data_IF_398760620730
#
_entry.id   IF_398760620730
#
_cell.length_a   1.000
_cell.length_b   1.000
_cell.length_c   1.000
_cell.angle_alpha   90.00
_cell.angle_beta   90.00
_cell.angle_gamma   90.00
#
_symmetry.space_group_name_H-M   'P 1'
#
loop_
_entity.id
_entity.type
_entity.pdbx_description
1 polymer ?
#
# COMPACT_ATOMS: atom_id res chain seq x y z
N UNK A 1 18.15 12.68 -12.53
CA UNK A 1 16.94 13.05 -13.17
C UNK A 1 15.14 12.42 -12.94
N UNK A 2 14.04 13.31 -13.34
CA UNK A 2 12.94 12.66 -12.60
C UNK A 2 11.83 13.89 -13.39
N UNK A 3 11.02 13.08 -13.16
CA UNK A 3 9.65 14.44 -13.72
C UNK A 3 8.95 14.31 -12.20
N UNK A 4 8.29 15.98 -11.67
CA UNK A 4 7.80 15.72 -10.61
C UNK A 4 6.06 16.23 -11.05
N UNK A 5 4.99 15.94 -10.52
CA UNK A 5 3.62 15.85 -11.13
C UNK A 5 3.10 16.96 -10.00
N UNK A 6 3.12 18.00 -10.16
CA UNK A 6 1.98 18.64 -9.16
C UNK A 6 0.63 19.01 -9.04
N UNK A 7 0.09 18.13 -10.26
CA UNK A 7 -1.52 17.82 -9.78
C UNK A 7 -1.79 16.73 -10.13
N UNK A 8 -1.37 15.56 -8.77
CA UNK A 8 -1.81 14.48 -8.96
C UNK A 8 -3.36 13.92 -8.25
N UNK A 9 -4.13 13.29 -8.69
CA UNK A 9 -5.44 13.28 -7.98
C UNK A 9 -5.48 11.91 -7.98
N UNK A 10 -6.14 10.84 -6.52
CA UNK A 10 -6.51 9.83 -6.34
C UNK A 10 -7.83 9.67 -6.99
N UNK A 11 -8.00 8.14 -7.50
CA UNK A 11 -9.48 8.06 -8.39
C UNK A 11 -10.34 7.71 -7.68
N UNK A 12 -9.95 6.90 -6.26
CA UNK A 12 -10.81 6.57 -5.41
C UNK A 12 -9.76 5.85 -3.78
N UNK A 13 -9.71 6.90 -2.95
CA UNK A 13 -9.00 7.06 -2.11
C UNK A 13 -9.19 5.85 -0.82
N UNK A 14 -8.95 4.80 -1.34
CA UNK A 14 -9.08 3.35 -0.68
C UNK A 14 -8.50 2.19 -0.99
N UNK A 15 -7.55 1.60 -0.05
CA UNK A 15 -6.59 0.50 -0.68
C UNK A 15 -6.53 -0.03 -1.73
N UNK A 16 -7.52 -0.91 -1.73
CA UNK A 16 -8.11 -1.68 -2.49
C UNK A 16 -8.28 -1.52 -3.96
N UNK A 17 -9.77 -0.61 -4.18
CA UNK A 17 -10.15 0.24 -4.98
C UNK A 17 -9.27 1.03 -5.97
N UNK A 18 -8.24 1.78 -5.01
CA UNK A 18 -6.60 2.48 -5.98
C UNK A 18 -5.85 1.44 -6.43
N UNK A 19 -5.68 0.64 -5.81
CA UNK A 19 -4.85 -0.48 -6.34
C UNK A 19 -5.07 -1.10 -7.60
N UNK A 20 -6.53 -1.30 -7.53
CA UNK A 20 -7.17 -1.78 -8.92
C UNK A 20 -7.03 -1.03 -9.80
N UNK A 21 -7.70 0.59 -9.60
CA UNK A 21 -7.05 1.60 -10.93
C UNK A 21 -5.84 1.62 -11.03
N UNK A 22 -4.59 1.25 -10.35
CA UNK A 22 -3.25 1.28 -10.85
C UNK A 22 -3.25 0.12 -11.87
N UNK A 23 -3.75 -0.99 -11.35
CA UNK A 23 -3.67 -2.06 -12.73
C UNK A 23 -4.25 -2.16 -13.49
N UNK A 24 -5.64 -1.51 -13.77
CA UNK A 24 -6.17 -1.71 -14.83
C UNK A 24 -6.19 -0.23 -15.99
N UNK A 25 -5.85 0.90 -15.32
CA UNK A 25 -5.73 2.27 -15.45
C UNK A 25 -7.26 2.66 -15.64
N UNK A 26 -8.14 1.48 -15.07
CA UNK A 26 -9.78 2.41 -14.98
C UNK A 26 -10.41 2.86 -13.59
N UNK A 27 -11.15 3.43 -13.51
CA UNK A 27 -11.92 3.79 -12.72
C UNK A 27 -12.42 2.46 -11.73
N UNK A 28 -12.98 2.97 -10.25
CA UNK A 28 -13.80 1.79 -9.87
C UNK A 28 -15.29 1.48 -10.50
N UNK A 29 -15.67 2.27 -10.93
CA UNK A 29 -17.04 1.82 -11.65
C UNK A 29 -16.66 1.39 -13.16
N UNK A 30 -15.55 1.04 -13.27
CA UNK A 30 -15.34 0.46 -14.77
C UNK A 30 -14.60 -1.00 -14.25
N UNK A 31 -13.52 -0.54 -13.46
CA UNK A 31 -13.17 -2.04 -13.03
C UNK A 31 -13.53 -2.78 -11.75
N UNK A 32 -14.81 -2.52 -11.65
CA UNK A 32 -15.79 -3.38 -10.65
C UNK A 32 -15.10 -3.30 -9.18
N UNK A 33 -13.81 -2.25 -8.84
CA UNK A 33 -13.66 -2.40 -7.26
C UNK A 33 -13.88 -1.50 -6.56
N UNK A 34 -15.00 -1.20 -5.53
CA UNK A 34 -15.33 -0.34 -5.44
C UNK A 34 -15.41 -0.32 -3.83
N UNK A 35 -15.34 -1.23 -3.39
CA UNK A 35 -14.82 -1.14 -2.09
C UNK A 35 -13.18 -2.26 -1.13
N UNK A 36 -12.84 -2.48 0.02
CA UNK A 36 -11.87 -3.47 0.15
C UNK A 36 -12.50 -4.51 0.30
N UNK A 37 -13.78 -5.05 0.20
CA UNK A 37 -14.51 -6.30 0.15
C UNK A 37 -15.14 -7.40 -1.01
N UNK A 38 -14.73 -6.04 -2.24
CA UNK A 38 -14.85 -6.62 -3.52
C UNK A 38 -13.45 -7.44 -3.73
N UNK A 39 -13.87 -8.81 -4.11
CA UNK A 39 -12.76 -9.54 -5.26
C UNK A 39 -12.42 -9.13 -6.67
N UNK A 40 -11.25 -8.68 -6.68
CA UNK A 40 -10.80 -8.22 -8.11
C UNK A 40 -11.01 -9.07 -9.20
N UNK A 41 -11.92 -8.69 -10.37
CA UNK A 41 -11.58 -9.39 -11.22
C UNK A 41 -10.39 -9.90 -11.98
N UNK A 42 -9.54 -11.04 -11.85
CA UNK A 42 -8.67 -11.17 -12.61
C UNK A 42 -8.53 -11.57 -14.20
N UNK A 43 -9.64 -11.87 -14.64
CA UNK A 43 -9.73 -11.41 -16.08
C UNK A 43 -9.46 -10.62 -16.63
N UNK A 44 -9.47 -9.35 -16.12
CA UNK A 44 -9.28 -8.23 -16.61
C UNK A 44 -7.74 -7.93 -16.98
N UNK A 45 -7.64 -7.28 -18.30
CA UNK A 45 -6.38 -6.65 -18.72
C UNK A 45 -5.31 -5.94 -18.18
N UNK A 46 -4.54 -6.11 -17.11
CA UNK A 46 -4.01 -5.11 -16.30
C UNK A 46 -2.25 -4.94 -16.76
N UNK A 47 -2.01 -3.90 -15.82
CA UNK A 47 -0.81 -3.43 -16.47
C UNK A 47 0.43 -4.32 -16.29
N UNK A 48 0.44 -4.85 -15.12
CA UNK A 48 1.62 -6.41 -15.44
C UNK A 48 1.18 -7.36 -17.19
N UNK A 49 0.17 -7.45 -17.50
CA UNK A 49 -0.38 -8.61 -18.77
C UNK A 49 0.58 -7.60 -19.73
N UNK A 50 -0.16 -6.31 -19.96
CA UNK A 50 0.55 -5.77 -21.07
C UNK A 50 1.80 -5.51 -20.96
N UNK A 51 2.49 -5.42 -20.16
CA UNK A 51 4.17 -5.57 -20.38
C UNK A 51 4.69 -7.19 -19.95
N UNK A 52 3.66 -8.41 -19.94
CA UNK A 52 3.98 -9.24 -20.21
C UNK A 52 4.27 -10.29 -21.60
N UNK A 53 3.15 -9.35 -22.24
CA UNK A 53 2.65 -9.25 -23.70
C UNK A 53 3.87 -9.12 -24.21
N UNK A 54 4.24 -7.80 -23.92
CA UNK A 54 5.35 -7.27 -24.88
C UNK A 54 6.40 -7.55 -24.20
N UNK A 55 6.90 -9.01 -23.94
CA UNK A 55 8.72 -9.36 -23.81
C UNK A 55 8.88 -8.84 -22.02
N UNK A 56 8.33 -7.96 -21.55
CA UNK A 56 8.87 -7.67 -20.23
C UNK A 56 8.93 -9.02 -19.42
N UNK A 57 9.92 -9.27 -18.10
CA UNK A 57 9.99 -9.66 -17.05
C UNK A 57 8.83 -9.05 -15.96
N UNK A 58 7.63 -9.89 -15.04
CA UNK A 58 7.09 -9.04 -14.41
C UNK A 58 7.10 -9.51 -12.96
N UNK A 59 7.29 -8.63 -12.05
CA UNK A 59 7.51 -9.03 -10.74
C UNK A 59 6.26 -8.02 -9.95
N UNK A 60 5.62 -8.25 -8.67
CA UNK A 60 5.41 -7.76 -7.71
C UNK A 60 5.60 -8.45 -6.11
N UNK A 61 6.70 -7.23 -5.15
CA UNK A 61 6.39 -7.71 -4.08
C UNK A 61 5.82 -7.03 -2.81
N UNK A 62 4.86 -7.55 -2.13
CA UNK A 62 4.66 -6.90 -0.65
C UNK A 62 3.03 -6.98 -0.63
N UNK A 63 2.59 -5.53 -0.21
CA UNK A 63 1.12 -5.81 -0.11
C UNK A 63 0.41 -5.65 -1.90
N UNK A 64 -0.78 -6.59 -1.59
CA UNK A 64 -1.48 -6.70 -2.87
C UNK A 64 -2.90 -6.21 -2.43
N UNK A 65 -3.78 -6.74 -1.74
CA UNK A 65 -4.53 -6.51 -1.32
C UNK A 65 -6.27 -6.06 -2.40
N UNK A 66 -6.57 -7.11 -2.99
CA UNK A 66 -7.27 -7.11 -4.34
C UNK A 66 -8.44 -8.14 -3.58
N UNK A 67 -8.34 -8.86 -2.82
CA UNK A 67 -9.06 -10.08 -2.22
C UNK A 67 -9.20 -11.43 -3.88
N UNK A 68 -8.23 -11.29 -4.13
CA UNK A 68 -7.46 -12.11 -5.35
C UNK A 68 -5.73 -12.67 -5.22
N UNK A 69 -5.15 -13.31 -6.16
CA UNK A 69 -4.31 -13.41 -6.53
C UNK A 69 -3.55 -12.65 -7.38
N UNK A 70 -2.43 -11.79 -7.52
CA UNK A 70 -1.64 -11.63 -8.61
C UNK A 70 -1.88 -12.41 -9.91
N UNK A 71 -2.11 -11.42 -11.44
CA UNK A 71 -2.11 -12.21 -12.24
C UNK A 71 -1.20 -11.01 -13.28
N UNK A 72 -0.65 -11.69 -14.22
CA UNK A 72 0.29 -10.84 -15.28
C UNK A 72 1.70 -10.44 -14.76
N UNK A 73 1.96 -11.91 -13.50
CA UNK A 73 3.29 -11.59 -13.33
C UNK A 73 3.99 -12.98 -13.18
N UNK A 74 5.40 -12.61 -13.37
CA UNK A 74 6.03 -13.89 -13.87
C UNK A 74 7.16 -14.55 -12.37
N UNK A 75 6.49 -13.21 -11.20
CA UNK A 75 6.91 -13.46 -9.87
C UNK A 75 5.86 -13.05 -9.09
N UNK A 76 5.01 -13.36 -8.25
CA UNK A 76 4.92 -12.38 -6.72
C UNK A 76 5.38 -12.94 -5.49
N UNK A 77 5.28 -12.25 -4.89
CA UNK A 77 5.38 -12.70 -3.17
C UNK A 77 4.38 -11.32 -2.40
N UNK A 78 3.81 -11.85 -1.90
CA UNK A 78 2.12 -11.12 -1.42
C UNK A 78 2.17 -11.21 0.33
N UNK A 79 1.70 -10.02 0.90
CA UNK A 79 1.26 -9.89 2.34
C UNK A 79 -0.13 -10.61 2.39
N UNK A 80 -0.25 -11.42 2.84
CA UNK A 80 -1.76 -11.90 3.65
C UNK A 80 -2.49 -10.43 3.37
N UNK A 81 -4.03 -10.28 3.57
CA UNK A 81 -4.21 -8.89 3.80
C UNK A 81 -3.59 -7.59 3.84
N UNK A 82 -3.75 -7.09 4.81
CA UNK A 82 -2.93 -5.51 5.35
C UNK A 82 -1.75 -6.18 5.59
N UNK A 83 -0.89 -7.22 5.47
CA UNK A 83 -0.05 -7.54 6.36
C UNK A 83 0.62 -6.86 7.61
N UNK A 84 1.71 -7.54 8.38
CA UNK A 84 2.24 -7.14 9.50
C UNK A 84 3.49 -6.51 9.21
N UNK A 85 3.99 -5.46 9.98
CA UNK A 85 4.91 -4.78 10.18
C UNK A 85 6.22 -5.42 10.66
N UNK A 86 5.94 -6.38 11.60
CA UNK A 86 7.39 -7.09 11.81
C UNK A 86 6.94 -8.28 12.31
N UNK A 87 8.18 -9.55 11.34
CA UNK A 87 7.97 -10.67 11.06
C UNK A 87 6.66 -11.18 10.27
N UNK A 88 6.50 -10.30 9.11
CA UNK A 88 5.67 -10.59 8.45
C UNK A 88 5.59 -11.49 7.67
N UNK A 89 4.47 -12.48 7.29
CA UNK A 89 4.18 -13.43 6.72
C UNK A 89 4.28 -12.67 4.89
N UNK A 90 4.50 -13.98 4.19
CA UNK A 90 4.26 -13.54 2.85
C UNK A 90 3.34 -14.69 1.84
N UNK A 91 3.12 -14.85 1.51
CA UNK A 91 2.25 -15.89 0.47
C UNK A 91 2.61 -16.11 -1.03
N UNK A 92 3.44 -17.10 -1.34
CA UNK A 92 4.30 -17.37 -3.06
C UNK A 92 3.39 -17.91 -4.05
N UNK A 93 4.18 -17.76 -5.08
CA UNK A 93 3.44 -18.15 -6.40
C UNK A 93 2.76 -19.67 -6.25
N UNK A 94 3.10 -20.17 -5.15
CA UNK A 94 3.06 -22.04 -5.13
C UNK A 94 1.78 -22.05 -4.27
N UNK A 95 1.20 -20.88 -3.45
CA UNK A 95 0.00 -20.91 -2.42
C UNK A 95 0.74 -20.77 -1.15
N UNK A 96 2.35 -21.21 -1.28
CA UNK A 96 2.79 -21.42 0.48
C UNK A 96 2.71 -20.16 1.02
N UNK A 97 2.43 -20.03 2.45
CA UNK A 97 2.96 -18.85 3.58
C UNK A 97 4.04 -19.39 4.32
N UNK A 98 4.96 -18.27 3.95
CA UNK A 98 6.04 -18.28 5.03
C UNK A 98 6.35 -17.20 6.24
N UNK A 99 6.85 -16.88 7.26
CA UNK A 99 7.16 -15.72 8.34
C UNK A 99 8.66 -15.89 7.72
N UNK A 100 8.89 -14.21 8.05
CA UNK A 100 10.59 -13.83 7.60
C UNK A 100 10.47 -13.21 8.68
N UNK A 101 12.17 -13.32 9.12
CA UNK A 101 12.06 -12.34 10.24
C UNK A 101 12.51 -10.86 9.94
N UNK A 102 12.23 -10.02 10.87
CA UNK A 102 12.69 -8.46 10.88
C UNK A 102 11.52 -7.37 10.84
N UNK A 103 11.82 -5.88 9.58
CA UNK A 103 11.06 -5.16 9.63
C UNK A 103 10.32 -5.23 8.53
N UNK A 104 8.90 -5.45 8.10
CA UNK A 104 8.66 -5.29 6.60
C UNK A 104 8.52 -4.55 5.69
N UNK A 105 9.10 -3.58 5.46
CA UNK A 105 10.06 -2.96 4.62
C UNK A 105 11.39 -3.08 4.08
N UNK A 106 11.91 -3.50 4.73
CA UNK A 106 13.50 -4.16 4.49
C UNK A 106 12.95 -5.60 3.96
N UNK A 107 11.93 -6.50 4.53
CA UNK A 107 12.17 -7.53 3.71
C UNK A 107 11.54 -7.79 2.50
N UNK A 108 10.19 -6.53 2.60
CA UNK A 108 10.03 -6.40 0.72
C UNK A 108 11.17 -5.70 0.01
N UNK A 109 11.94 -4.95 0.43
CA UNK A 109 13.51 -4.54 -0.31
C UNK A 109 13.90 -5.22 -0.41
N UNK A 110 14.87 -6.60 0.54
CA UNK A 110 15.66 -7.27 0.32
C UNK A 110 15.19 -8.11 -0.69
N UNK A 111 13.71 -8.72 -0.63
CA UNK A 111 13.19 -9.63 -1.61
C UNK A 111 13.16 -9.18 -3.24
N UNK A 112 12.44 -8.09 -3.48
CA UNK A 112 12.99 -7.08 -4.11
C UNK A 112 14.17 -7.31 -5.33
N UNK A 113 15.40 -7.25 -4.61
CA UNK A 113 16.84 -7.03 -4.77
C UNK A 113 16.62 -8.49 -5.25
N UNK A 114 16.62 -9.43 -4.55
CA UNK A 114 17.20 -10.58 -4.82
C UNK A 114 16.53 -11.13 -6.51
N UNK A 115 15.21 -10.57 -6.39
CA UNK A 115 14.59 -11.03 -7.85
C UNK A 115 15.17 -10.15 -8.71
N UNK A 116 15.44 -9.22 -8.27
CA UNK A 116 16.41 -7.85 -9.42
C UNK A 116 17.49 -8.54 -9.93
N UNK A 117 18.32 -9.20 -8.75
CA UNK A 117 19.68 -9.76 -9.43
C UNK A 117 19.82 -11.10 -9.99
N UNK A 118 18.69 -11.62 -9.66
CA UNK A 118 17.92 -13.31 -10.18
C UNK A 118 17.87 -13.44 -11.82
N UNK A 119 16.70 -11.69 -12.08
CA UNK A 119 16.49 -11.85 -13.04
C UNK A 119 17.44 -11.75 -14.53
N UNK A 120 16.56 -12.44 -15.97
CA UNK A 120 17.36 -12.32 -17.00
C UNK A 120 17.50 -11.01 -17.59
N UNK A 121 18.98 -10.68 -17.42
CA UNK A 121 19.27 -9.25 -17.64
C UNK A 121 18.93 -8.92 -19.15
N UNK A 122 18.63 -9.47 -20.32
CA UNK A 122 18.71 -9.64 -21.32
C UNK A 122 17.59 -9.03 -22.17
N UNK A 123 16.69 -9.15 -20.59
CA UNK A 123 15.29 -8.50 -20.48
C UNK A 123 14.89 -7.65 -20.19
N UNK A 124 14.23 -6.22 -20.66
CA UNK A 124 13.37 -5.36 -19.78
C UNK A 124 12.12 -6.17 -18.58
N UNK A 125 12.42 -5.55 -17.61
CA UNK A 125 11.64 -5.72 -16.68
C UNK A 125 10.22 -4.66 -16.29
N UNK A 126 8.99 -5.08 -15.69
CA UNK A 126 8.43 -4.28 -14.60
C UNK A 126 8.32 -5.13 -12.93
N UNK A 127 8.76 -3.84 -12.20
CA UNK A 127 8.85 -4.89 -10.81
C UNK A 127 8.31 -3.44 -10.50
N UNK A 128 6.95 -3.91 -9.07
CA UNK A 128 6.03 -3.24 -8.54
C UNK A 128 6.63 -3.54 -6.87
N UNK A 129 7.30 -2.65 -6.49
CA UNK A 129 6.93 -2.66 -4.75
C UNK A 129 6.34 -2.54 -4.02
N UNK A 130 5.25 -2.41 -3.01
CA UNK A 130 3.85 -2.42 -2.73
C UNK A 130 4.08 -2.27 -0.89
N UNK A 131 5.11 -1.27 -0.57
CA UNK A 131 5.29 -1.78 1.20
C UNK A 131 4.22 -1.40 1.65
N UNK A 132 4.12 -1.50 3.05
CA UNK A 132 2.83 -2.02 4.03
C UNK A 132 2.96 -0.46 4.79
N UNK A 133 3.87 -0.16 5.09
CA UNK A 133 4.08 1.40 5.33
C UNK A 133 3.48 2.60 4.47
N UNK A 134 3.13 4.06 5.13
CA UNK A 134 2.88 4.22 6.99
C UNK A 134 1.32 3.82 6.97
N UNK A 135 0.76 2.91 6.65
CA UNK A 135 -0.45 2.64 6.65
C UNK A 135 -0.44 2.27 8.24
N UNK A 136 -2.03 2.62 9.23
CA UNK A 136 -1.91 2.34 10.58
C UNK A 136 -1.86 1.12 10.96
N UNK A 137 -1.00 0.77 11.55
CA UNK A 137 -0.90 1.41 13.44
C UNK A 137 0.02 1.66 13.22
N UNK A 138 0.72 2.53 12.13
CA UNK A 138 2.20 3.52 11.89
C UNK A 138 3.37 3.07 12.97
N UNK A 139 3.39 1.95 12.91
CA UNK A 139 4.62 0.64 13.76
C UNK A 139 5.85 1.13 12.78
N UNK A 140 6.96 1.64 13.40
CA UNK A 140 8.08 2.57 12.93
C UNK A 140 9.48 1.13 13.85
N UNK A 141 10.43 0.74 13.33
CA UNK A 141 11.48 0.41 14.38
C UNK A 141 12.14 1.50 14.81
N UNK A 142 12.62 1.42 16.50
CA UNK A 142 12.66 2.02 17.43
C UNK A 142 13.71 3.41 16.89
N UNK A 143 14.53 2.95 16.04
CA UNK A 143 16.09 3.45 15.44
C UNK A 143 15.01 5.22 14.68
N UNK A 144 14.16 4.59 14.07
CA UNK A 144 13.11 6.01 13.16
C UNK A 144 12.27 6.50 14.44
N UNK A 145 11.95 6.06 15.58
CA UNK A 145 11.09 6.60 16.43
C UNK A 145 12.09 7.93 17.03
N UNK A 146 13.38 6.92 17.95
CA UNK A 146 14.12 7.99 18.04
C UNK A 146 14.57 8.93 17.63
N UNK A 147 14.88 8.91 16.71
CA UNK A 147 15.27 10.27 15.27
C UNK A 147 14.28 11.42 15.46
N UNK A 148 12.92 11.22 15.85
CA UNK A 148 12.08 11.86 15.85
C UNK A 148 11.38 12.54 17.30
N UNK A 149 12.13 11.58 18.06
CA UNK A 149 10.87 11.97 19.54
C UNK A 149 11.51 13.48 20.13
N UNK A 150 12.47 13.90 19.84
CA UNK A 150 12.72 15.57 20.03
C UNK A 150 12.24 16.58 19.32
N UNK A 151 11.86 16.15 18.30
CA UNK A 151 10.94 16.87 17.02
C UNK A 151 9.82 17.52 17.38
N UNK A 152 9.13 18.65 16.99
CA UNK A 152 8.10 19.26 17.00
C UNK A 152 7.90 19.39 15.30
N UNK A 153 6.72 19.28 14.96
CA UNK A 153 6.13 19.11 13.72
C UNK A 153 5.63 20.57 13.53
N UNK A 154 5.20 21.14 12.46
CA UNK A 154 4.52 22.14 12.50
C UNK A 154 3.08 21.92 12.52
N UNK A 155 2.03 22.42 12.63
CA UNK A 155 0.46 22.14 12.50
C UNK A 155 0.55 22.84 11.02
N UNK A 156 -0.53 22.13 10.01
CA UNK A 156 -1.01 22.81 8.59
C UNK A 156 -1.46 23.82 9.08
N UNK A 157 -1.88 24.67 8.17
CA UNK A 157 -3.00 25.65 8.58
C UNK A 157 -4.42 25.51 8.11
N UNK A 158 -4.22 24.18 7.49
CA UNK A 158 -5.20 23.63 7.16
C UNK A 158 -5.72 22.17 8.00
N UNK A 159 -5.58 21.97 9.42
CA UNK A 159 -5.56 21.15 9.92
C UNK A 159 -6.82 21.34 11.07
N UNK A 160 -7.29 22.65 11.34
CA UNK A 160 -8.63 22.72 11.59
C UNK A 160 -9.27 23.59 10.98
N UNK A 161 -9.37 23.51 9.19
CA UNK A 161 -10.08 24.08 8.36
C UNK A 161 -11.69 23.68 8.69
N UNK A 162 -12.43 25.01 8.70
CA UNK A 162 -13.98 24.63 8.68
C UNK A 162 -14.57 23.94 7.61
N UNK A 163 -15.37 23.05 7.71
CA UNK A 163 -16.14 22.25 6.68
C UNK A 163 -17.36 22.87 5.96
N UNK A 164 -17.11 24.42 6.07
CA UNK A 164 -18.44 24.96 5.24
C UNK A 164 -17.71 25.09 3.96
N UNK A 165 -18.14 24.87 3.28
CA UNK A 165 -18.79 24.58 1.88
C UNK A 165 -18.00 23.72 1.32
N UNK A 166 -17.71 22.45 1.97
CA UNK A 166 -16.94 21.57 1.54
C UNK A 166 -18.20 20.15 0.80
N UNK A 167 -18.90 19.44 -0.27
CA UNK A 167 -19.33 18.74 -0.18
C UNK A 167 -19.99 17.70 0.84
N UNK A 168 -20.68 17.03 0.46
CA UNK A 168 -21.83 16.03 1.55
C UNK A 168 -20.73 14.81 1.71
N UNK A 169 -19.98 14.49 0.79
CA UNK A 169 -19.29 13.42 1.00
C UNK A 169 -17.52 13.55 2.02
N UNK A 170 -17.45 14.83 2.18
CA UNK A 170 -16.17 14.71 2.89
C UNK A 170 -16.98 15.04 4.47
N UNK A 171 -18.35 15.87 4.35
CA UNK A 171 -18.74 16.08 5.93
C UNK A 171 -19.00 14.71 6.98
N UNK A 172 -19.41 13.48 6.12
CA UNK A 172 -20.40 12.47 6.40
C UNK A 172 -19.23 11.32 6.02
N UNK A 173 -18.17 11.67 5.95
CA UNK A 173 -17.20 10.06 6.09
C UNK A 173 -16.92 9.97 7.62
N UNK A 174 -16.56 8.51 7.38
CA UNK A 174 -16.71 7.85 9.01
C UNK A 174 -15.28 7.52 9.40
N UNK A 175 -14.55 8.46 8.37
CA UNK A 175 -12.98 7.99 8.84
C UNK A 175 -12.52 9.30 9.27
N UNK A 176 -12.41 9.74 10.88
CA UNK A 176 -11.96 10.48 11.34
C UNK A 176 -10.83 10.78 12.69
N UNK A 177 -10.07 11.30 13.17
CA UNK A 177 -9.53 11.18 14.07
C UNK A 177 -10.10 10.74 15.10
N UNK A 178 -10.51 11.78 15.75
CA UNK A 178 -11.56 11.43 17.04
C UNK A 178 -12.44 10.66 17.04
N UNK A 179 -12.66 9.47 16.04
CA UNK A 179 -14.00 8.48 16.07
C UNK A 179 -13.43 7.49 15.83
N UNK A 180 -12.41 7.30 14.74
CA UNK A 180 -11.93 6.33 14.23
C UNK A 180 -10.59 5.66 14.45
N UNK A 181 -9.62 6.59 14.86
CA UNK A 181 -8.34 6.22 15.24
C UNK A 181 -8.16 5.96 16.51
N UNK A 182 -7.41 4.90 16.79
CA UNK A 182 -7.43 4.48 18.76
C UNK A 182 -6.40 4.95 19.20
N UNK A 183 -6.22 5.69 20.28
CA UNK A 183 -5.14 6.66 20.62
C UNK A 183 -4.45 5.64 21.29
N UNK A 184 -3.97 4.57 21.18
CA UNK A 184 -2.97 3.53 22.22
C UNK A 184 -2.14 3.61 20.68
N UNK A 185 -2.96 2.52 19.82
CA UNK A 185 -2.51 1.85 18.52
C UNK A 185 -2.04 2.69 17.34
N UNK A 186 -2.70 3.84 17.06
CA UNK A 186 -2.82 4.62 16.29
C UNK A 186 -1.88 6.05 16.68
N UNK A 187 -2.67 6.61 17.42
CA UNK A 187 -2.10 8.06 17.63
C UNK A 187 -1.01 7.38 19.02
N UNK A 188 -0.33 6.78 19.52
CA UNK A 188 0.38 6.53 20.14
C UNK A 188 0.19 6.99 21.67
N UNK A 189 -1.05 7.55 21.88
CA UNK A 189 -1.44 8.89 23.30
C UNK A 189 -1.38 7.46 24.48
N UNK A 190 -0.26 7.68 25.45
CA UNK A 190 -0.68 6.82 26.30
C UNK A 190 -2.12 7.14 27.38
N UNK A 191 -2.77 6.31 27.46
CA UNK A 191 -4.13 6.30 28.30
C UNK A 191 -3.94 7.32 29.66
N UNK A 192 -3.29 7.40 30.46
CA UNK A 192 -2.55 8.02 31.85
C UNK A 192 -2.86 9.48 31.15
N UNK A 193 -2.39 9.89 30.06
CA UNK A 193 -2.81 11.38 29.83
C UNK A 193 -3.74 12.42 29.20
N UNK A 194 -4.49 11.23 29.16
CA UNK A 194 -6.30 11.37 29.07
C UNK A 194 -7.37 12.30 29.99
N UNK A 195 -7.19 11.74 31.15
CA UNK A 195 -7.71 12.06 32.23
C UNK A 195 -7.28 13.90 32.75
#
# INVERSE_FOLDING_TARGET
>A
EGMLYTRNFVANSICGPERATLQTGQHSHKNGMKDNRTRFDSTKITLPRIFQFNGYQTALVGKWHLQSYPVGYDYWKILPGQGQYFEPRFISMKGDTSTYHGYATNVITDEAISWLNGRNKSKPFLLQIHHKAPHRYFLAPLKYIEQYHSKTFPEPSTLYIDTAGHGTAWRLQTMSILHNMKLCSDLKVDPKYLM
#
